data_IF_748755836021
#
_entry.id   IF_748755836021
#
_cell.length_a   1.000
_cell.length_b   1.000
_cell.length_c   1.000
_cell.angle_alpha   90.00
_cell.angle_beta   90.00
_cell.angle_gamma   90.00
#
_symmetry.space_group_name_H-M   'P 1'
#
loop_
_entity.id
_entity.type
_entity.pdbx_description
1 polymer ?
#
# COMPACT_ATOMS: atom_id res chain seq x y z
N UNK A 1 1.67 -29.02 54.78
CA UNK A 1 1.55 -28.25 53.13
C UNK A 1 1.74 -28.98 52.13
N UNK A 2 -0.08 -28.77 51.84
CA UNK A 2 -0.13 -29.27 50.55
C UNK A 2 -1.25 -28.99 49.91
N UNK A 3 -1.40 -27.32 50.00
CA UNK A 3 -2.65 -26.98 50.03
C UNK A 3 -2.36 -25.47 48.92
N UNK A 4 -1.17 -25.47 48.15
CA UNK A 4 -1.02 -24.60 47.45
C UNK A 4 -0.42 -24.52 46.28
N UNK A 5 -0.74 -25.76 45.63
CA UNK A 5 -0.41 -26.36 44.31
C UNK A 5 -1.35 -26.78 43.42
N UNK A 6 -2.34 -26.10 43.91
CA UNK A 6 -3.77 -26.39 42.77
C UNK A 6 -4.25 -25.21 42.23
N UNK A 7 -3.48 -24.10 42.33
CA UNK A 7 -3.90 -23.08 42.08
C UNK A 7 -3.14 -22.24 40.86
N UNK A 8 -1.69 -22.49 40.74
CA UNK A 8 -0.84 -22.39 39.84
C UNK A 8 -1.23 -22.75 38.14
N UNK A 9 -1.38 -23.61 38.24
CA UNK A 9 -1.90 -24.57 37.12
C UNK A 9 -3.00 -24.66 35.96
N UNK A 10 -3.81 -23.30 36.43
CA UNK A 10 -4.91 -22.81 35.87
C UNK A 10 -5.13 -21.67 35.42
N UNK A 11 -4.43 -20.58 35.32
CA UNK A 11 -4.13 -19.60 34.73
C UNK A 11 -2.79 -19.57 33.20
N UNK A 12 -2.84 -20.86 32.84
CA UNK A 12 -1.90 -20.79 31.68
C UNK A 12 -3.15 -21.73 30.34
N UNK A 13 -3.93 -21.80 30.80
CA UNK A 13 -4.66 -22.44 29.52
C UNK A 13 -6.00 -21.64 29.33
N UNK A 14 -6.14 -20.21 29.30
CA UNK A 14 -6.33 -19.56 28.32
C UNK A 14 -6.40 -18.42 28.35
N UNK A 15 -5.03 -17.75 28.10
CA UNK A 15 -4.50 -17.01 26.55
C UNK A 15 -5.67 -17.33 25.19
N UNK A 16 -6.78 -17.34 25.16
CA UNK A 16 -7.22 -17.46 23.77
C UNK A 16 -6.35 -16.12 23.23
N UNK A 17 -5.18 -16.67 22.48
CA UNK A 17 -5.43 -15.84 21.11
C UNK A 17 -6.51 -16.18 20.61
N UNK A 18 -7.25 -15.32 20.98
CA UNK A 18 -8.23 -14.51 20.08
C UNK A 18 -7.80 -13.91 18.78
N UNK A 19 -7.09 -15.22 18.19
CA UNK A 19 -7.36 -14.49 16.76
C UNK A 19 -8.24 -13.85 16.48
N UNK A 20 -9.15 -13.00 16.76
CA UNK A 20 -10.48 -12.63 16.23
C UNK A 20 -10.70 -12.91 14.89
N UNK A 21 -11.08 -13.60 14.16
CA UNK A 21 -10.91 -13.79 12.07
C UNK A 21 -11.45 -13.08 12.14
N UNK A 22 -10.51 -11.75 12.02
CA UNK A 22 -11.76 -10.38 11.06
C UNK A 22 -12.63 -10.97 10.47
N UNK A 23 -13.99 -10.53 10.19
CA UNK A 23 -14.86 -10.88 9.61
C UNK A 23 -14.97 -10.23 8.37
N UNK A 24 -15.13 -11.27 7.00
CA UNK A 24 -15.51 -10.56 5.86
C UNK A 24 -16.23 -9.26 5.74
N UNK A 25 -16.71 -8.74 6.77
CA UNK A 25 -17.61 -7.81 6.67
C UNK A 25 -16.71 -6.28 7.17
N UNK A 26 -16.12 -6.99 8.23
CA UNK A 26 -14.54 -5.90 8.74
C UNK A 26 -13.81 -5.63 7.22
N UNK A 27 -13.44 -6.18 6.66
CA UNK A 27 -12.66 -6.09 5.76
C UNK A 27 -12.95 -5.42 4.60
N UNK A 28 -14.46 -5.04 4.29
CA UNK A 28 -15.05 -4.60 3.45
C UNK A 28 -15.27 -2.97 4.32
N UNK A 29 -15.47 -2.93 5.40
CA UNK A 29 -15.35 -2.02 5.67
C UNK A 29 -14.01 -1.31 6.01
N UNK A 30 -13.12 -1.74 6.22
CA UNK A 30 -11.89 -0.65 6.38
C UNK A 30 -11.10 -0.36 5.02
N UNK A 31 -11.66 -1.28 4.05
CA UNK A 31 -11.27 -1.11 2.70
C UNK A 31 -12.35 0.06 2.06
N UNK A 32 -13.23 0.03 2.33
CA UNK A 32 -14.33 1.33 2.26
C UNK A 32 -13.92 2.87 2.43
N UNK A 33 -13.72 2.42 3.83
CA UNK A 33 -13.18 3.73 4.60
C UNK A 33 -12.04 4.16 4.04
N UNK A 34 -11.05 3.20 4.23
CA UNK A 34 -9.36 4.10 3.48
C UNK A 34 -9.86 4.15 1.91
N UNK A 35 -10.55 3.75 1.29
CA UNK A 35 -10.93 3.45 -0.30
C UNK A 35 -11.53 5.26 -0.31
N UNK A 36 -12.13 5.40 0.47
CA UNK A 36 -12.94 6.93 0.18
C UNK A 36 -12.23 8.00 0.32
N UNK A 37 -10.96 7.43 1.48
CA UNK A 37 -9.96 8.95 1.43
C UNK A 37 -9.35 9.09 0.57
N UNK A 38 -9.11 7.40 -0.31
CA UNK A 38 -8.56 7.50 -1.84
C UNK A 38 -9.08 8.47 -2.92
N UNK A 39 -10.53 7.92 -2.68
CA UNK A 39 -11.45 8.88 -4.03
C UNK A 39 -11.87 9.93 -3.23
N UNK A 40 -12.29 10.67 -2.30
CA UNK A 40 -12.73 11.95 -2.12
C UNK A 40 -11.48 13.14 -2.02
N UNK A 41 -10.45 12.57 -1.71
CA UNK A 41 -9.41 13.46 -0.92
C UNK A 41 -8.38 13.37 -1.95
N UNK A 42 -7.82 12.67 -2.58
CA UNK A 42 -6.80 12.27 -4.07
C UNK A 42 -7.43 12.72 -5.10
N UNK A 43 -8.30 12.59 -5.59
CA UNK A 43 -9.24 13.23 -6.39
C UNK A 43 -9.23 14.76 -6.41
N UNK A 44 -9.90 15.24 -5.35
CA UNK A 44 -10.04 16.69 -5.59
C UNK A 44 -8.80 17.20 -4.97
N UNK A 45 -7.62 16.73 -4.82
CA UNK A 45 -6.52 17.23 -4.67
C UNK A 45 -5.89 18.45 -5.93
N UNK A 46 -5.65 19.38 -5.76
CA UNK A 46 -4.62 20.14 -6.48
C UNK A 46 -3.16 20.39 -7.09
N UNK A 47 -2.94 20.21 -6.17
CA UNK A 47 -1.51 20.38 -6.04
C UNK A 47 -1.14 19.12 -5.76
N UNK A 48 0.19 18.87 -5.56
CA UNK A 48 1.32 17.81 -5.06
C UNK A 48 1.06 17.82 -3.80
N UNK A 49 0.94 19.13 -2.91
CA UNK A 49 1.09 19.02 -1.28
C UNK A 49 -0.22 18.63 -1.06
N UNK A 50 -1.67 18.79 -1.68
CA UNK A 50 -2.85 18.05 -1.77
C UNK A 50 -2.54 16.95 -1.62
N UNK A 51 -1.86 16.66 -2.54
CA UNK A 51 -2.00 14.94 -3.02
C UNK A 51 -1.15 14.53 -1.59
N UNK A 52 0.34 14.95 -1.30
CA UNK A 52 0.84 14.16 0.11
C UNK A 52 0.00 14.60 0.89
N UNK A 53 -0.83 15.55 1.27
CA UNK A 53 -1.57 15.31 2.50
C UNK A 53 -2.85 13.75 2.43
N UNK A 54 -3.38 13.90 1.30
CA UNK A 54 -4.39 12.71 1.32
C UNK A 54 -4.00 11.59 0.79
N UNK A 55 -2.55 11.39 0.63
CA UNK A 55 -2.12 10.06 0.92
C UNK A 55 -1.49 9.86 2.07
N UNK A 56 -1.06 10.96 2.64
CA UNK A 56 -0.80 10.29 4.36
C UNK A 56 -2.04 9.65 5.05
N UNK A 57 -2.97 10.80 4.68
CA UNK A 57 -4.36 10.30 5.67
C UNK A 57 -5.13 8.51 4.92
N UNK A 58 -5.11 8.61 3.46
CA UNK A 58 -4.59 7.11 3.41
C UNK A 58 -4.21 6.06 3.93
N UNK A 59 -2.66 6.50 4.41
CA UNK A 59 -1.68 5.69 4.77
C UNK A 59 -2.02 5.27 6.30
N UNK A 60 -2.35 6.50 7.17
CA UNK A 60 -3.00 6.71 8.35
C UNK A 60 -4.04 5.46 8.72
N UNK A 61 -5.03 5.52 7.70
CA UNK A 61 -6.00 5.08 7.67
C UNK A 61 -5.90 2.87 7.91
N UNK A 62 -4.87 2.97 6.46
CA UNK A 62 -4.24 1.42 6.49
C UNK A 62 -3.01 1.16 8.09
N UNK A 63 -2.78 1.75 8.73
CA UNK A 63 -2.21 1.85 9.78
C UNK A 63 -2.87 1.40 11.07
N UNK A 64 -4.09 2.05 10.98
CA UNK A 64 -4.66 2.22 12.48
C UNK A 64 -5.28 0.48 13.18
N UNK A 65 -4.47 0.72 14.88
CA UNK A 65 -4.21 -0.53 14.88
C UNK A 65 -5.56 -1.74 15.41
N UNK A 66 -6.55 -0.87 14.72
CA UNK A 66 -7.76 -1.74 14.48
C UNK A 66 -8.17 -2.08 13.05
N UNK A 67 -7.15 -1.58 12.60
CA UNK A 67 -7.49 -2.36 11.02
C UNK A 67 -6.19 -3.66 10.51
N UNK A 68 -5.02 -2.79 11.81
CA UNK A 68 -3.79 -3.86 11.02
C UNK A 68 -4.34 -5.81 11.97
N UNK A 69 -5.35 -5.92 12.38
CA UNK A 69 -6.02 -7.17 12.86
C UNK A 69 -6.58 -8.15 12.35
N UNK A 70 -6.59 -7.14 10.60
CA UNK A 70 -7.61 -8.26 10.08
C UNK A 70 -6.66 -8.22 8.72
N UNK A 71 -6.31 -9.80 8.99
CA UNK A 71 -4.75 -10.44 8.29
C UNK A 71 -5.15 -11.05 6.77
N UNK A 72 -6.42 -10.74 6.04
CA UNK A 72 -6.59 -11.22 5.00
C UNK A 72 -5.39 -11.23 3.87
N UNK A 73 -4.94 -12.21 3.12
CA UNK A 73 -4.17 -11.69 1.52
C UNK A 73 -4.75 -10.77 1.24
N UNK A 74 -5.48 -10.05 0.69
CA UNK A 74 -5.46 -9.25 0.03
C UNK A 74 -4.90 -7.62 0.84
N UNK A 75 -5.86 -7.51 2.18
CA UNK A 75 -5.63 -6.41 3.31
C UNK A 75 -3.53 -6.45 2.87
N UNK A 76 -3.44 -7.43 3.06
CA UNK A 76 -1.91 -7.38 3.05
C UNK A 76 -1.02 -7.28 2.09
N UNK A 77 -1.58 -7.37 1.02
CA UNK A 77 -1.24 -7.38 -0.27
C UNK A 77 -1.00 -5.72 -0.75
N UNK A 78 -2.24 -5.04 -0.48
CA UNK A 78 -2.48 -3.93 -0.32
C UNK A 78 -1.63 -2.65 0.41
N UNK A 79 -1.45 -3.33 1.91
CA UNK A 79 -0.76 -2.11 3.12
C UNK A 79 0.68 -2.50 2.52
N UNK A 80 0.84 -3.70 1.93
CA UNK A 80 2.70 -4.05 1.58
C UNK A 80 2.99 -3.23 -0.34
N UNK A 81 1.39 -2.86 -0.93
CA UNK A 81 1.95 -1.75 -1.87
C UNK A 81 1.65 -0.28 -1.48
N UNK A 82 1.20 -0.04 -0.57
CA UNK A 82 1.25 1.21 0.11
C UNK A 82 2.50 1.45 0.96
N UNK A 83 2.82 0.79 1.73
CA UNK A 83 4.66 1.02 2.19
C UNK A 83 5.60 1.22 1.33
N UNK A 84 5.63 0.45 0.13
CA UNK A 84 6.34 0.49 -1.11
C UNK A 84 6.35 1.68 -1.55
N UNK A 85 5.02 2.14 -1.83
CA UNK A 85 4.86 3.29 -2.33
C UNK A 85 5.65 4.57 -1.18
N UNK A 86 5.20 4.55 0.02
CA UNK A 86 5.89 5.56 0.66
C UNK A 86 7.60 5.66 0.35
N UNK A 87 7.88 4.80 0.85
CA UNK A 87 9.23 4.70 0.38
C UNK A 87 10.15 4.97 -0.92
N UNK A 88 8.70 5.01 -2.24
CA UNK A 88 9.36 5.16 -3.83
C UNK A 88 8.68 6.77 -3.70
N UNK A 89 7.92 7.60 -2.79
CA UNK A 89 7.75 8.70 -2.80
C UNK A 89 8.36 9.48 -1.87
N UNK A 90 9.03 9.38 -0.78
CA UNK A 90 10.64 9.26 0.08
C UNK A 90 11.92 9.99 -0.63
N UNK A 91 12.28 8.62 -1.45
CA UNK A 91 13.23 8.08 -2.44
C UNK A 91 13.44 9.47 -3.63
N UNK A 92 12.14 9.30 -3.92
CA UNK A 92 11.83 10.71 -5.20
C UNK A 92 11.55 11.95 -4.70
N UNK A 93 11.64 12.00 -3.40
CA UNK A 93 10.99 13.48 -3.01
C UNK A 93 9.63 14.41 -3.58
N UNK A 94 8.82 13.20 -3.47
CA UNK A 94 7.42 13.79 -4.08
C UNK A 94 6.59 13.83 -2.60
N UNK A 95 6.42 12.43 -2.11
CA UNK A 95 5.88 12.62 -0.51
C UNK A 95 6.80 12.30 -0.07
N UNK A 96 7.83 13.00 1.19
CA UNK A 96 8.40 12.85 1.70
C UNK A 96 8.37 12.56 3.82
N UNK A 97 7.24 13.08 4.00
CA UNK A 97 6.79 13.30 5.19
C UNK A 97 5.72 12.21 5.66
N UNK A 98 5.51 11.26 4.90
CA UNK A 98 4.67 10.42 4.96
C UNK A 98 5.21 9.22 5.86
N UNK A 99 4.77 8.77 7.16
CA UNK A 99 5.24 7.52 7.68
C UNK A 99 4.20 6.60 7.51
N UNK A 100 4.78 5.24 7.24
CA UNK A 100 4.17 3.70 7.07
C UNK A 100 5.31 2.95 7.67
N UNK A 101 5.75 3.09 8.92
CA UNK A 101 6.19 2.16 9.85
C UNK A 101 5.56 1.19 10.18
N UNK A 102 4.21 0.92 10.44
CA UNK A 102 3.21 0.05 10.85
C UNK A 102 2.71 -0.71 9.67
N UNK A 103 2.58 -0.39 9.04
CA UNK A 103 2.52 -1.10 7.82
C UNK A 103 3.53 -2.34 7.31
N UNK A 104 4.54 -1.73 7.02
CA UNK A 104 5.97 -2.42 6.66
C UNK A 104 6.16 -3.70 7.77
N UNK A 105 5.98 -3.19 9.27
CA UNK A 105 5.65 -4.58 10.12
C UNK A 105 5.24 -5.44 9.93
N UNK A 106 3.72 -5.01 9.20
CA UNK A 106 2.60 -6.03 8.84
C UNK A 106 3.02 -6.59 7.54
N UNK A 107 3.90 -6.28 6.71
CA UNK A 107 3.77 -6.50 5.64
C UNK A 107 5.33 -7.34 5.33
N UNK A 108 5.93 -7.43 6.83
CA UNK A 108 6.59 -8.65 6.89
C UNK A 108 6.68 -10.21 6.58
N UNK A 109 5.54 -10.29 6.73
CA UNK A 109 4.50 -11.62 6.72
C UNK A 109 4.39 -12.03 5.20
N UNK A 110 4.30 -10.98 4.36
CA UNK A 110 4.98 -11.56 2.69
C UNK A 110 5.96 -11.79 2.20
N UNK A 111 6.30 -12.37 1.23
CA UNK A 111 7.54 -13.27 0.76
C UNK A 111 7.82 -11.68 -0.26
N UNK A 112 8.53 -10.99 0.28
CA UNK A 112 9.80 -9.50 -0.07
C UNK A 112 10.08 -9.89 -1.67
N UNK A 113 9.99 -9.72 -2.47
CA UNK A 113 11.29 -10.30 -3.62
C UNK A 113 12.29 -9.43 -3.19
N UNK A 114 13.19 -10.39 -3.24
CA UNK A 114 14.80 -10.49 -3.11
C UNK A 114 15.41 -9.45 -2.86
N UNK A 115 14.84 -8.20 -3.52
CA UNK A 115 15.45 -6.72 -3.49
C UNK A 115 14.82 -5.62 -2.86
N UNK A 116 14.81 -4.77 -1.90
CA UNK A 116 14.01 -4.20 -0.86
C UNK A 116 14.27 -2.90 -2.08
N UNK A 117 12.81 -2.02 -1.86
CA UNK A 117 13.58 -0.63 -2.24
C UNK A 117 13.90 0.20 -1.12
N UNK A 118 14.01 -0.51 0.08
CA UNK A 118 15.40 0.46 0.92
C UNK A 118 17.00 0.79 0.53
N UNK A 119 17.33 -0.20 -0.03
CA UNK A 119 18.42 -0.51 -0.70
C UNK A 119 18.74 0.46 -1.65
N UNK A 120 17.90 0.68 -1.89
CA UNK A 120 18.54 2.07 -3.78
C UNK A 120 18.74 3.23 -3.65
N UNK A 121 19.73 3.43 -4.10
CA UNK A 121 20.06 4.65 -3.80
C UNK A 121 20.22 5.49 -5.53
N UNK A 122 20.06 6.70 -5.83
CA UNK A 122 20.42 7.44 -6.82
C UNK A 122 21.69 7.27 -7.26
N UNK A 123 22.42 7.48 -8.60
CA UNK A 123 23.40 7.38 -8.92
C UNK A 123 24.25 9.12 -9.01
N UNK A 124 22.73 9.92 -9.28
CA UNK A 124 23.02 11.62 -9.41
C UNK A 124 21.86 11.94 -8.88
N UNK A 125 22.16 13.64 -8.51
CA UNK A 125 20.59 14.48 -8.99
C UNK A 125 20.11 14.67 -10.02
N UNK A 126 20.53 14.29 -11.19
CA UNK A 126 20.16 14.38 -12.40
C UNK A 126 18.95 12.61 -12.84
N UNK A 127 19.47 12.00 -12.04
CA UNK A 127 18.45 10.71 -11.81
C UNK A 127 17.41 10.89 -11.20
N UNK A 128 17.74 11.43 -10.01
CA UNK A 128 16.73 11.72 -8.75
C UNK A 128 15.30 12.66 -9.14
N UNK A 129 16.36 13.24 -9.90
CA UNK A 129 15.23 14.85 -10.89
C UNK A 129 14.14 13.94 -12.07
N UNK A 130 14.85 13.44 -12.75
CA UNK A 130 14.25 12.42 -14.22
C UNK A 130 12.91 11.58 -13.36
N UNK A 131 13.56 10.99 -12.59
CA UNK A 131 12.84 9.75 -11.32
C UNK A 131 11.44 10.48 -10.86
N UNK A 132 12.07 11.43 -10.13
CA UNK A 132 10.79 12.62 -9.67
C UNK A 132 9.67 12.46 -10.32
N UNK A 133 10.10 13.40 -11.58
CA UNK A 133 9.30 14.28 -12.61
C UNK A 133 8.64 12.97 -13.56
N UNK A 134 8.82 12.00 -13.76
CA UNK A 134 8.39 10.75 -14.07
C UNK A 134 6.61 10.25 -13.20
N UNK A 135 7.39 10.19 -11.39
CA UNK A 135 6.42 10.17 -10.28
C UNK A 135 5.46 11.20 -10.23
N UNK A 136 5.93 12.51 -10.65
CA UNK A 136 4.65 13.31 -10.23
C UNK A 136 3.62 13.49 -11.71
N UNK A 137 3.94 13.14 -12.53
CA UNK A 137 3.62 12.85 -13.82
C UNK A 137 2.46 11.65 -13.75
N UNK A 138 2.78 10.48 -13.21
CA UNK A 138 2.24 9.37 -13.28
C UNK A 138 1.23 8.82 -11.88
N UNK A 139 1.14 9.77 -11.22
CA UNK A 139 0.23 10.74 -9.66
C UNK A 139 -0.79 11.49 -10.41
N UNK A 140 -0.46 12.22 -11.68
CA UNK A 140 -1.21 13.20 -12.24
C UNK A 140 -2.17 12.32 -12.63
N UNK A 141 -1.87 11.88 -13.98
CA UNK A 141 -2.39 10.74 -14.79
C UNK A 141 -3.21 9.69 -14.47
N UNK A 142 -3.47 9.12 -12.64
CA UNK A 142 -3.95 8.32 -11.89
C UNK A 142 -5.04 9.21 -11.15
N UNK A 143 -4.62 10.14 -11.08
CA UNK A 143 -5.92 11.77 -10.39
C UNK A 143 -6.81 11.67 -11.69
N UNK A 144 -6.31 12.08 -12.87
CA UNK A 144 -6.98 12.24 -14.24
C UNK A 144 -7.81 11.05 -14.40
N UNK A 145 -7.53 9.95 -14.12
CA UNK A 145 -8.26 8.86 -14.27
C UNK A 145 -9.29 8.90 -13.57
N UNK A 146 -8.88 9.04 -12.03
CA UNK A 146 -10.14 8.42 -10.98
C UNK A 146 -11.22 9.55 -10.76
N UNK A 147 -11.21 11.33 -11.56
CA UNK A 147 -12.01 12.16 -11.94
C UNK A 147 -12.70 11.92 -12.84
N UNK A 148 -12.25 11.16 -14.26
CA UNK A 148 -12.82 10.62 -15.24
C UNK A 148 -14.12 9.60 -15.22
N UNK A 149 -13.38 8.70 -14.54
CA UNK A 149 -14.11 7.37 -14.42
C UNK A 149 -14.68 7.06 -12.91
N UNK A 150 -16.28 6.65 -12.95
CA UNK A 150 -16.40 5.97 -11.52
C UNK A 150 -16.15 4.81 -11.55
N UNK A 151 -15.05 3.98 -11.77
CA UNK A 151 -15.28 2.28 -12.06
C UNK A 151 -14.17 2.59 -10.84
N UNK A 152 -13.84 1.59 -10.38
CA UNK A 152 -13.20 2.02 -8.91
C UNK A 152 -11.94 1.73 -8.71
N UNK A 153 -10.83 1.92 -7.35
CA UNK A 153 -9.67 1.89 -7.55
C UNK A 153 -8.41 1.50 -8.26
N UNK A 154 -8.87 0.14 -8.58
CA UNK A 154 -8.05 -0.88 -9.33
C UNK A 154 -8.00 -0.05 -10.92
N UNK A 155 -8.74 0.83 -11.31
CA UNK A 155 -8.57 1.71 -12.72
C UNK A 155 -7.20 2.60 -12.56
N UNK A 156 -7.71 3.23 -11.78
CA UNK A 156 -6.63 4.34 -11.41
C UNK A 156 -4.99 3.56 -11.03
N UNK A 157 -4.81 2.43 -9.88
CA UNK A 157 -3.64 1.84 -9.78
C UNK A 157 -3.09 1.21 -11.07
N UNK A 158 -4.15 0.75 -11.94
CA UNK A 158 -3.22 0.40 -13.31
C UNK A 158 -3.09 1.28 -14.21
N UNK A 159 -3.78 2.39 -14.35
CA UNK A 159 -3.40 4.01 -15.35
C UNK A 159 -2.19 4.19 -14.37
N UNK A 160 -2.00 4.16 -13.62
CA UNK A 160 -0.55 4.79 -12.63
C UNK A 160 0.53 3.96 -13.32
N UNK A 161 0.38 2.57 -12.56
CA UNK A 161 1.03 0.98 -13.37
C UNK A 161 1.51 1.66 -15.17
N UNK A 162 0.56 1.67 -16.02
CA UNK A 162 0.35 1.58 -17.26
C UNK A 162 1.27 3.17 -17.57
N UNK A 163 1.57 4.12 -16.67
CA UNK A 163 2.13 5.33 -17.07
C UNK A 163 3.80 5.26 -16.58
N UNK A 164 4.06 4.48 -15.61
CA UNK A 164 5.22 4.39 -15.32
C UNK A 164 5.66 2.70 -16.17
N UNK A 165 5.54 2.00 -16.82
CA UNK A 165 5.50 0.98 -17.39
C UNK A 165 5.83 1.26 -19.00
N UNK A 166 4.76 2.54 -19.49
CA UNK A 166 4.71 2.44 -20.85
C UNK A 166 5.49 4.22 -21.30
N UNK A 167 6.32 4.84 -20.32
CA UNK A 167 6.78 6.04 -20.34
C UNK A 167 7.92 5.82 -20.76
N UNK A 168 8.95 6.63 -21.47
CA UNK A 168 10.11 6.07 -22.10
C UNK A 168 11.00 6.62 -22.00
N UNK A 169 10.60 8.24 -21.01
CA UNK A 169 11.47 9.25 -20.60
C UNK A 169 12.68 8.54 -20.02
N UNK A 170 14.36 9.60 -20.62
CA UNK A 170 15.36 9.03 -20.76
C UNK A 170 15.88 8.64 -19.58
N UNK A 171 14.87 8.45 -18.48
CA UNK A 171 15.49 7.62 -17.10
C UNK A 171 15.22 6.02 -17.02
N UNK A 172 15.50 5.83 -18.30
CA UNK A 172 15.35 3.93 -18.42
C UNK A 172 16.85 3.66 -18.00
N UNK A 173 17.35 3.99 -17.18
CA UNK A 173 18.83 3.43 -16.81
C UNK A 173 19.08 3.37 -15.14
N UNK A 174 17.89 3.89 -15.02
CA UNK A 174 17.68 3.90 -13.39
C UNK A 174 17.33 3.23 -12.99
N UNK A 175 18.34 2.51 -11.83
CA UNK A 175 18.26 1.14 -11.00
C UNK A 175 17.38 1.22 -10.00
N UNK A 176 16.72 2.75 -9.56
CA UNK A 176 15.45 2.75 -8.84
C UNK A 176 14.13 2.62 -9.01
N UNK A 177 14.18 3.40 -10.76
CA UNK A 177 12.86 2.63 -11.48
C UNK A 177 12.77 1.25 -12.16
N UNK A 178 14.07 0.85 -12.49
CA UNK A 178 13.72 -1.13 -12.78
C UNK A 178 13.40 -1.37 -11.94
N UNK A 179 13.93 -1.39 -10.49
CA UNK A 179 13.86 -1.96 -9.71
C UNK A 179 12.24 -1.56 -9.01
N UNK A 180 11.73 -0.73 -9.15
CA UNK A 180 10.45 -0.18 -8.26
C UNK A 180 9.28 -0.67 -9.96
N UNK A 181 9.60 -0.84 -10.93
CA UNK A 181 9.28 -1.19 -12.20
C UNK A 181 8.83 -3.26 -11.48
N UNK A 182 10.03 -3.36 -11.24
CA UNK A 182 10.10 -5.19 -11.26
C UNK A 182 9.02 -5.42 -10.09
N UNK A 183 9.36 -4.88 -8.89
CA UNK A 183 8.40 -5.05 -8.16
C UNK A 183 6.97 -4.22 -7.62
N UNK A 184 6.47 -3.43 -8.52
CA UNK A 184 5.15 -3.13 -8.65
C UNK A 184 4.59 -4.14 -9.74
N UNK A 185 5.04 -4.74 -10.85
CA UNK A 185 4.73 -5.97 -11.55
C UNK A 185 4.31 -6.90 -10.75
N UNK A 186 5.16 -7.76 -9.29
CA UNK A 186 4.86 -8.76 -8.75
C UNK A 186 3.55 -8.32 -7.25
N UNK A 187 3.61 -7.07 -7.20
CA UNK A 187 2.81 -6.69 -5.82
C UNK A 187 1.51 -6.15 -7.00
N UNK A 188 1.80 -5.66 -7.94
CA UNK A 188 0.37 -5.97 -8.97
C UNK A 188 -0.35 -7.13 -9.26
N UNK A 189 0.61 -8.24 -9.11
CA UNK A 189 -0.04 -9.49 -9.48
C UNK A 189 -0.67 -10.51 -8.57
N UNK A 190 -0.03 -9.83 -7.46
CA UNK A 190 -0.18 -10.40 -5.83
C UNK A 190 -1.90 -9.98 -5.49
N UNK A 191 -1.64 -8.37 -5.98
CA UNK A 191 -3.35 -7.61 -5.98
C UNK A 191 -4.22 -8.01 -6.57
N UNK A 192 -3.83 -7.95 -7.90
CA UNK A 192 -4.86 -8.47 -8.49
C UNK A 192 -5.42 -9.86 -8.65
N UNK A 193 -4.47 -11.08 -7.81
CA UNK A 193 -5.56 -12.06 -8.18
C UNK A 193 -5.72 -12.26 -6.57
N UNK A 194 -5.88 -11.29 -5.80
CA UNK A 194 -6.09 -11.33 -4.16
C UNK A 194 -7.38 -10.57 -4.07
N UNK A 195 -7.62 -9.69 -5.45
CA UNK A 195 -8.65 -8.77 -5.80
C UNK A 195 -9.72 -9.85 -6.84
N UNK A 196 -9.31 -10.76 -7.71
CA UNK A 196 -10.15 -11.40 -8.72
C UNK A 196 -10.80 -12.88 -8.08
N UNK A 197 -9.79 -13.53 -7.13
CA UNK A 197 -10.10 -14.56 -6.02
C UNK A 197 -11.13 -14.42 -5.53
N UNK A 198 -11.37 -13.11 -5.03
CA UNK A 198 -12.04 -12.76 -3.53
C UNK A 198 -13.43 -11.91 -4.18
N UNK A 199 -14.49 -12.72 -3.61
CA UNK A 199 -16.24 -12.33 -4.18
C UNK A 199 -16.55 -11.40 -3.81
N UNK A 200 -15.75 -10.48 -2.71
CA UNK A 200 -15.51 -9.50 -1.98
C UNK A 200 -15.18 -8.42 -2.84
N UNK A 201 -14.08 -8.26 -3.45
CA UNK A 201 -13.10 -7.00 -3.44
C UNK A 201 -13.78 -7.05 -5.38
N UNK A 202 -14.46 -7.99 -5.70
CA UNK A 202 -14.44 -7.84 -7.20
C UNK A 202 -15.43 -6.74 -7.43
N UNK A 203 -16.05 -5.95 -6.37
CA UNK A 203 -16.86 -5.35 -6.59
C UNK A 203 -16.19 -3.63 -6.43
N UNK A 204 -14.89 -3.88 -5.75
CA UNK A 204 -14.38 -2.60 -5.87
C UNK A 204 -13.51 -2.14 -6.52
N UNK A 205 -13.25 -2.98 -7.56
CA UNK A 205 -12.80 -3.30 -8.82
C UNK A 205 -13.42 -3.66 -9.88
N UNK A 206 -14.54 -3.76 -10.36
CA UNK A 206 -15.58 -3.73 -11.49
C UNK A 206 -15.04 -4.28 -13.01
#
# INVERSE_FOLDING_TARGET
MYLVLAAATYLLLVSPTLSLMCTQKEEVNILNECVKILKDEMVLSENMADYCKAYQDWVQCMERPDNLWCDSSPLKGLRYFVSERVEFDKKTGVCHDTDASLLEAASLELKRPETDLKSVTFESAEEARCVKSLNERCVNKMRAYMREHTTGDCGAINEYFRCFLNNSINCNSSKPLQKYKNMLLEIGKEVKMSFETSSILKNLCP
#
